data_IF_027318992408
#
_entry.id   IF_027318992408
#
_cell.length_a   1.000
_cell.length_b   1.000
_cell.length_c   1.000
_cell.angle_alpha   90.00
_cell.angle_beta   90.00
_cell.angle_gamma   90.00
#
_symmetry.space_group_name_H-M   'P 1'
#
loop_
_entity.id
_entity.type
_entity.pdbx_description
1 polymer ?
#
# COMPACT_ATOMS: atom_id res chain seq x y z
N UNK A 1 9.32 7.86 -9.70
CA UNK A 1 8.44 6.87 -10.16
C UNK A 1 7.14 7.08 -9.81
N UNK A 2 6.03 6.92 -10.60
CA UNK A 2 4.57 7.30 -9.92
C UNK A 2 3.89 5.76 -10.10
N UNK A 3 2.91 5.54 -8.84
CA UNK A 3 2.41 4.31 -8.31
C UNK A 3 0.84 4.33 -8.44
N UNK A 4 0.07 3.88 -9.30
CA UNK A 4 -1.03 3.56 -9.50
C UNK A 4 -1.92 3.18 -8.67
N UNK A 5 -2.80 3.17 -7.56
CA UNK A 5 -3.29 2.83 -7.03
C UNK A 5 -4.78 2.43 -7.32
N UNK A 6 -5.43 1.67 -7.63
CA UNK A 6 -6.67 1.62 -8.07
C UNK A 6 -7.61 1.61 -6.64
N UNK A 7 -8.70 2.67 -6.45
CA UNK A 7 -9.64 2.64 -5.51
C UNK A 7 -11.35 2.73 -5.67
N UNK A 8 -12.36 2.57 -5.72
CA UNK A 8 -13.53 3.15 -6.16
C UNK A 8 -13.82 3.54 -7.28
N UNK A 9 -13.09 2.52 -8.23
CA UNK A 9 -13.61 2.73 -9.97
C UNK A 9 -12.48 4.10 -10.59
N UNK A 10 -11.42 4.48 -9.17
CA UNK A 10 -10.73 5.92 -9.63
C UNK A 10 -9.20 4.85 -9.37
N UNK A 11 -8.43 5.61 -9.77
CA UNK A 11 -6.98 5.73 -9.87
C UNK A 11 -6.35 6.81 -9.16
N UNK A 12 -5.42 6.28 -8.28
CA UNK A 12 -4.80 7.54 -7.48
C UNK A 12 -3.47 7.53 -7.99
N UNK A 13 -2.87 8.96 -8.50
CA UNK A 13 -1.02 8.63 -8.23
C UNK A 13 -0.94 8.84 -7.01
N UNK A 14 0.52 7.79 -6.86
CA UNK A 14 1.32 8.19 -5.62
C UNK A 14 2.85 8.36 -6.31
N UNK A 15 3.54 9.18 -5.86
CA UNK A 15 5.06 9.36 -5.80
C UNK A 15 5.26 9.31 -4.55
N UNK A 16 6.37 8.34 -3.96
CA UNK A 16 6.62 8.59 -2.88
C UNK A 16 7.50 9.36 -2.03
N UNK A 17 7.37 9.90 -1.46
CA UNK A 17 8.72 10.77 -0.18
C UNK A 17 9.16 10.26 0.90
N UNK A 18 10.12 10.85 1.43
CA UNK A 18 10.60 10.06 2.51
C UNK A 18 9.88 10.22 4.16
N UNK A 19 8.80 11.20 3.54
CA UNK A 19 7.78 11.29 4.48
C UNK A 19 6.71 9.62 4.55
N UNK A 20 6.35 9.43 4.10
CA UNK A 20 5.56 8.13 3.57
C UNK A 20 6.56 7.06 3.86
N UNK A 21 7.70 6.83 3.54
CA UNK A 21 8.43 5.92 3.74
C UNK A 21 9.20 6.14 5.36
N UNK A 22 9.21 6.73 6.27
CA UNK A 22 9.02 7.34 7.62
C UNK A 22 7.88 6.49 8.26
N UNK A 23 6.74 6.84 7.66
CA UNK A 23 5.71 6.85 8.29
C UNK A 23 5.57 5.13 8.16
N UNK A 24 5.50 4.56 6.89
CA UNK A 24 5.40 3.30 6.87
C UNK A 24 6.53 1.92 7.90
N UNK A 25 7.53 3.04 8.18
CA UNK A 25 8.80 1.97 8.74
C UNK A 25 8.24 2.24 10.22
N UNK A 26 7.43 3.10 11.21
CA UNK A 26 6.71 3.62 12.18
C UNK A 26 5.96 2.49 12.42
N UNK A 27 5.23 2.26 11.12
CA UNK A 27 3.59 1.31 11.84
C UNK A 27 3.75 0.23 11.53
N UNK A 28 4.34 -0.24 10.63
CA UNK A 28 4.88 -1.62 10.10
C UNK A 28 5.87 -2.32 9.89
N UNK A 29 6.77 -1.57 10.31
CA UNK A 29 8.20 -1.74 10.49
C UNK A 29 9.36 -1.86 9.19
N UNK A 30 10.67 -1.86 9.34
CA UNK A 30 11.85 -2.31 7.80
C UNK A 30 11.07 -2.41 7.14
N UNK A 31 10.98 -1.51 6.36
CA UNK A 31 10.57 -1.53 4.46
C UNK A 31 11.04 -2.96 3.81
N UNK A 32 12.78 -3.23 3.63
CA UNK A 32 13.30 -4.55 3.48
C UNK A 32 12.95 -5.71 3.82
N UNK A 33 12.02 -5.67 5.32
CA UNK A 33 11.24 -6.96 6.44
C UNK A 33 9.81 -7.45 5.20
N UNK A 34 9.14 -5.85 5.12
CA UNK A 34 8.29 -5.51 4.23
C UNK A 34 7.80 -5.93 2.91
N UNK A 35 9.50 -5.74 2.01
CA UNK A 35 9.56 -5.84 0.69
C UNK A 35 9.18 -7.89 0.91
N UNK A 36 10.28 -8.05 1.89
CA UNK A 36 10.27 -9.94 2.18
C UNK A 36 9.37 -10.53 2.15
N UNK A 37 8.50 -10.37 2.93
CA UNK A 37 7.14 -10.67 3.58
C UNK A 37 6.36 -10.46 2.18
N UNK A 38 5.74 -9.73 1.59
CA UNK A 38 4.99 -9.24 0.21
C UNK A 38 5.54 -10.14 -1.22
N UNK A 39 6.84 -10.49 -0.99
CA UNK A 39 7.41 -11.04 -2.44
C UNK A 39 7.03 -12.73 -1.79
N UNK A 40 7.50 -12.94 -0.52
CA UNK A 40 7.20 -14.57 0.01
C UNK A 40 6.09 -15.34 0.11
N UNK A 41 4.94 -14.00 -0.42
CA UNK A 41 3.40 -14.27 0.05
C UNK A 41 3.32 -14.25 1.30
N UNK A 42 3.84 -14.02 2.13
CA UNK A 42 3.69 -14.55 3.98
C UNK A 42 3.61 -13.22 4.69
N UNK A 43 2.51 -12.06 4.15
CA UNK A 43 1.37 -10.97 4.67
C UNK A 43 0.06 -11.08 5.04
N UNK A 44 -0.08 -10.66 5.68
CA UNK A 44 -1.55 -10.24 6.48
C UNK A 44 -2.37 -9.38 5.51
N UNK A 45 -3.68 -9.55 5.32
CA UNK A 45 -4.37 -8.87 4.47
C UNK A 45 -4.50 -7.28 5.12
N UNK A 46 -4.59 -7.25 6.58
CA UNK A 46 -4.47 -6.47 7.56
C UNK A 46 -3.54 -5.12 7.18
N UNK A 47 -2.28 -5.92 7.02
CA UNK A 47 -0.60 -5.43 6.41
C UNK A 47 -1.24 -4.50 4.87
N UNK A 48 -1.60 -5.26 4.19
CA UNK A 48 -2.22 -4.77 2.66
C UNK A 48 -3.03 -3.83 2.62
N UNK A 49 -3.76 -3.90 3.78
CA UNK A 49 -4.98 -2.55 3.80
C UNK A 49 -3.99 -1.26 4.57
N UNK A 50 -3.73 -1.39 5.65
CA UNK A 50 -2.38 -0.53 6.27
C UNK A 50 -1.83 0.42 5.18
N UNK A 51 -1.05 -0.77 4.32
CA UNK A 51 0.24 -0.46 3.52
C UNK A 51 -0.69 0.69 2.42
N UNK A 52 -2.33 0.54 1.70
CA UNK A 52 -2.73 0.85 0.81
C UNK A 52 -3.41 1.97 1.57
N UNK A 53 -3.86 2.03 2.39
CA UNK A 53 -4.29 3.12 3.37
C UNK A 53 -3.31 4.25 3.05
N UNK A 54 -2.14 3.84 3.70
CA UNK A 54 -1.43 4.79 4.18
C UNK A 54 -0.82 5.48 2.64
N UNK A 55 -0.45 5.32 1.44
CA UNK A 55 -0.40 5.05 0.45
C UNK A 55 -1.70 5.69 -0.34
N UNK A 56 -2.93 5.62 -0.57
CA UNK A 56 -4.10 6.47 -0.39
C UNK A 56 -3.86 7.98 0.38
N UNK A 57 -3.72 7.90 1.18
CA UNK A 57 -3.33 9.10 1.88
C UNK A 57 -2.41 10.16 1.61
N UNK A 58 -1.63 9.93 1.22
CA UNK A 58 -0.23 9.84 0.75
C UNK A 58 -0.49 10.37 -0.89
N UNK A 59 -1.43 9.92 -1.26
CA UNK A 59 -2.26 10.66 -2.62
C UNK A 59 -3.10 11.26 -2.28
N UNK A 60 -3.24 11.57 -1.16
CA UNK A 60 -3.83 12.93 -1.24
C UNK A 60 -5.77 12.60 -1.08
N UNK A 61 -5.93 11.50 -0.48
CA UNK A 61 -7.30 10.62 -0.51
C UNK A 61 -7.49 9.71 0.98
N UNK A 62 -8.24 10.73 1.87
CA UNK A 62 -8.67 10.02 3.04
C UNK A 62 -9.23 8.50 2.83
N UNK A 63 -9.27 7.99 3.25
CA UNK A 63 -9.94 6.66 3.31
C UNK A 63 -10.44 6.27 4.61
N UNK A 64 -11.47 5.48 5.30
CA UNK A 64 -11.82 4.66 6.48
C UNK A 64 -11.00 3.21 6.37
N UNK A 65 -10.46 2.43 6.92
CA UNK A 65 -9.45 1.58 7.47
C UNK A 65 -10.88 0.25 7.34
N UNK A 66 -11.89 0.20 7.85
CA UNK A 66 -13.34 -0.70 7.57
C UNK A 66 -13.56 -0.75 6.22
N UNK A 67 -13.88 0.29 5.53
CA UNK A 67 -14.57 0.58 4.16
C UNK A 67 -13.42 0.13 3.02
N UNK A 68 -12.12 0.64 3.29
CA UNK A 68 -10.83 0.43 2.45
C UNK A 68 -11.16 -1.60 2.47
N UNK A 69 -10.83 -1.93 3.59
CA UNK A 69 -11.16 -3.74 3.75
C UNK A 69 -11.84 -4.16 2.94
N UNK A 70 -13.27 -3.76 3.20
CA UNK A 70 -14.43 -4.30 2.52
C UNK A 70 -14.59 -4.12 0.86
N UNK A 71 -13.99 -2.96 0.75
CA UNK A 71 -13.90 -2.49 -1.08
C UNK A 71 -12.86 -3.54 -1.30
N UNK A 72 -11.50 -3.13 -0.85
CA UNK A 72 -10.76 -4.77 -1.12
C UNK A 72 -11.02 -6.08 -1.63
N UNK A 73 -11.67 -6.60 -0.18
CA UNK A 73 -12.44 -7.18 -0.70
C UNK A 73 -13.57 -7.60 -1.58
N UNK A 74 -13.92 -6.97 -1.74
CA UNK A 74 -15.18 -7.10 -3.22
C UNK A 74 -14.35 -7.03 -4.58
N UNK A 75 -13.47 -6.05 -4.57
CA UNK A 75 -12.94 -5.78 -5.57
C UNK A 75 -11.74 -6.98 -5.85
N UNK A 76 -11.42 -8.03 -4.89
CA UNK A 76 -10.23 -8.49 -4.94
C UNK A 76 -8.90 -8.15 -4.72
N UNK A 77 -7.85 -8.29 -4.07
CA UNK A 77 -6.82 -8.18 -3.24
C UNK A 77 -5.57 -7.80 -4.75
N UNK A 78 -5.92 -8.63 -5.77
CA UNK A 78 -4.45 -8.29 -6.71
C UNK A 78 -4.07 -7.34 -7.36
N UNK A 79 -4.90 -6.44 -7.30
CA UNK A 79 -4.68 -4.86 -8.02
C UNK A 79 -4.10 -3.79 -6.82
N UNK A 80 -4.16 -4.16 -5.57
CA UNK A 80 -3.89 -3.55 -4.65
C UNK A 80 -2.65 -3.87 -3.89
N UNK A 81 -2.68 -5.22 -4.11
CA UNK A 81 -1.26 -6.37 -3.88
C UNK A 81 0.21 -5.90 -4.82
N UNK A 82 -0.19 -5.72 -6.40
CA UNK A 82 0.58 -4.83 -7.92
C UNK A 82 0.96 -3.74 -7.12
N UNK A 83 0.18 -2.89 -6.49
CA UNK A 83 0.51 -1.57 -6.64
C UNK A 83 1.38 -1.71 -4.80
N UNK A 84 1.06 -1.91 -3.79
CA UNK A 84 2.08 -2.21 -3.02
C UNK A 84 2.99 -2.85 -2.88
N UNK A 85 3.59 -4.03 -3.71
CA UNK A 85 4.88 -4.49 -4.37
C UNK A 85 5.54 -3.70 -5.20
N UNK A 86 5.08 -2.66 -6.08
CA UNK A 86 5.71 -2.03 -6.99
C UNK A 86 5.79 -0.58 -6.32
N UNK A 87 5.50 -0.21 -4.74
CA UNK A 87 5.73 0.62 -4.02
C UNK A 87 7.02 0.05 -2.71
N UNK A 88 6.93 -1.12 -2.96
CA UNK A 88 8.01 -1.45 -1.95
C UNK A 88 9.47 -1.65 -2.44
N UNK A 89 9.27 -1.96 -3.60
CA UNK A 89 10.26 -2.40 -4.63
C UNK A 89 10.91 -0.68 -5.07
N UNK A 90 10.24 0.19 -5.57
CA UNK A 90 10.80 1.35 -5.75
C UNK A 90 11.56 2.22 -4.49
N UNK A 91 11.25 2.03 -3.51
CA UNK A 91 11.68 2.39 -2.25
C UNK A 91 12.45 1.89 -1.31
N UNK A 92 12.45 0.49 -1.77
CA UNK A 92 13.99 -0.43 -1.07
C UNK A 92 15.18 -0.66 -1.90
N UNK A 93 15.25 0.00 -3.07
CA UNK A 93 16.57 0.55 -3.40
C UNK A 93 17.38 1.83 -2.84
#
# INVERSE_FOLDING_TARGET
>A
MTITIPYRNQNFALTPDMRLVIEIEQELGALAMLRQKFSACVWKVTDLVTLTQMMLQAAGTTVDYMELGNEMLKMGLKPFLAAVREMLEVVAE
#
